data_IF_492980531183
#
_entry.id   IF_492980531183
#
_cell.length_a   1.000
_cell.length_b   1.000
_cell.length_c   1.000
_cell.angle_alpha   90.00
_cell.angle_beta   90.00
_cell.angle_gamma   90.00
#
_symmetry.space_group_name_H-M   'P 1'
#
loop_
_entity.id
_entity.type
_entity.pdbx_description
1 polymer ?
#
# COMPACT_ATOMS: atom_id res chain seq x y z
N UNK A 1 6.00 35.54 -7.89
CA UNK A 1 5.12 34.43 -9.26
C UNK A 1 4.08 33.92 -8.29
N UNK A 2 3.12 34.37 -9.21
CA UNK A 2 1.77 33.51 -8.12
C UNK A 2 1.92 32.14 -8.51
N UNK A 3 1.40 31.63 -7.46
CA UNK A 3 1.35 30.01 -7.45
C UNK A 3 0.44 29.92 -8.99
N UNK A 4 0.57 28.88 -9.66
CA UNK A 4 -0.36 28.31 -10.62
C UNK A 4 -1.27 27.52 -9.62
N UNK A 5 -2.87 27.55 -10.18
CA UNK A 5 -3.78 27.02 -9.68
C UNK A 5 -3.75 25.44 -9.43
N UNK A 6 -3.42 24.85 -8.96
CA UNK A 6 -3.31 23.52 -9.02
C UNK A 6 -4.43 22.74 -10.12
N UNK A 7 -3.65 22.20 -11.25
CA UNK A 7 -4.72 21.94 -11.69
C UNK A 7 -5.72 20.53 -11.56
N UNK A 8 -7.01 20.76 -11.60
CA UNK A 8 -8.25 19.93 -10.61
C UNK A 8 -7.90 18.43 -11.43
N UNK A 9 -7.69 17.29 -10.86
CA UNK A 9 -7.58 15.97 -10.80
C UNK A 9 -8.94 15.25 -11.71
N UNK A 10 -10.19 16.09 -11.17
CA UNK A 10 -11.59 16.04 -12.00
C UNK A 10 -11.88 15.83 -13.21
N UNK A 11 -10.83 16.60 -14.41
CA UNK A 11 -11.26 16.40 -15.66
C UNK A 11 -10.54 14.92 -16.26
N UNK A 12 -9.45 14.85 -15.43
CA UNK A 12 -9.06 13.00 -15.49
C UNK A 12 -9.86 12.24 -15.12
N UNK A 13 -10.02 12.24 -13.97
CA UNK A 13 -11.21 11.23 -13.16
C UNK A 13 -12.62 11.30 -14.40
N UNK A 14 -12.83 12.42 -14.06
CA UNK A 14 -14.19 12.25 -15.47
C UNK A 14 -14.30 11.41 -16.64
N UNK A 15 -13.13 11.38 -16.76
CA UNK A 15 -12.30 10.79 -18.17
C UNK A 15 -12.28 8.99 -18.65
N UNK A 16 -11.67 8.45 -17.12
CA UNK A 16 -10.88 7.53 -16.78
C UNK A 16 -12.42 6.61 -15.90
N UNK A 17 -13.22 7.00 -14.98
CA UNK A 17 -14.05 6.23 -14.09
C UNK A 17 -15.31 6.17 -14.31
N UNK A 18 -15.64 6.44 -15.76
CA UNK A 18 -16.90 6.22 -16.64
C UNK A 18 -16.87 4.67 -17.40
N UNK A 19 -15.64 4.77 -17.75
CA UNK A 19 -14.46 3.50 -18.42
C UNK A 19 -14.46 2.36 -17.81
N UNK A 20 -14.22 2.09 -16.53
CA UNK A 20 -14.35 1.35 -15.47
C UNK A 20 -15.86 1.15 -15.50
N UNK A 21 -16.85 1.79 -15.19
CA UNK A 21 -17.63 1.82 -14.70
C UNK A 21 -18.63 0.77 -16.54
N UNK A 22 -18.31 0.77 -17.73
CA UNK A 22 -18.81 0.60 -18.81
C UNK A 22 -18.25 -0.91 -19.08
N UNK A 23 -17.61 -1.15 -18.82
CA UNK A 23 -16.27 -2.23 -18.73
C UNK A 23 -15.54 -2.39 -19.64
N UNK A 24 -14.88 -1.37 -19.81
CA UNK A 24 -13.74 -0.61 -20.58
C UNK A 24 -12.49 -0.36 -19.34
N UNK A 25 -12.14 -1.63 -18.57
CA UNK A 25 -10.83 -1.51 -17.76
C UNK A 25 -9.52 -1.35 -17.92
N UNK A 26 -9.19 -1.96 -19.65
CA UNK A 26 -8.08 -1.77 -20.30
C UNK A 26 -7.84 -0.34 -20.38
N UNK A 27 -8.87 0.49 -21.77
CA UNK A 27 -8.87 1.71 -21.86
C UNK A 27 -9.06 2.97 -20.38
N UNK A 28 -9.74 2.55 -19.03
CA UNK A 28 -9.37 2.80 -18.31
C UNK A 28 -8.20 3.17 -18.06
N UNK A 29 -7.14 2.39 -17.81
CA UNK A 29 -5.61 1.90 -17.15
C UNK A 29 -5.08 2.43 -18.04
N UNK A 30 -5.31 2.35 -19.17
CA UNK A 30 -3.96 3.62 -20.32
C UNK A 30 -4.20 4.69 -20.18
N UNK A 31 -5.74 5.12 -20.09
CA UNK A 31 -6.12 6.84 -19.84
C UNK A 31 -5.98 7.08 -18.60
N UNK A 32 -5.48 6.83 -17.70
CA UNK A 32 -5.29 7.07 -16.01
C UNK A 32 -3.47 7.05 -16.21
N UNK A 33 -2.92 6.02 -16.87
CA UNK A 33 -1.61 6.08 -17.04
C UNK A 33 -1.12 7.16 -17.73
N UNK A 34 -2.06 7.52 -18.31
CA UNK A 34 -1.42 8.91 -19.55
C UNK A 34 -1.53 10.19 -18.83
N UNK A 35 -2.42 10.25 -17.89
CA UNK A 35 -2.62 11.55 -17.70
C UNK A 35 -1.72 11.74 -16.73
N UNK A 36 -1.84 10.16 -15.97
CA UNK A 36 -0.54 10.85 -14.74
C UNK A 36 0.86 10.90 -15.10
N UNK A 37 1.38 10.43 -16.20
CA UNK A 37 2.71 10.59 -16.72
C UNK A 37 2.79 12.19 -17.11
N UNK A 38 1.33 12.90 -17.59
CA UNK A 38 1.72 14.60 -18.00
C UNK A 38 1.67 15.22 -17.05
N UNK A 39 0.90 15.23 -15.68
CA UNK A 39 1.20 15.85 -14.78
C UNK A 39 2.39 15.65 -13.99
N UNK A 40 3.31 14.75 -14.06
CA UNK A 40 4.49 14.19 -13.30
C UNK A 40 5.20 15.09 -14.14
N UNK A 41 4.96 14.88 -15.90
CA UNK A 41 6.09 16.08 -16.45
C UNK A 41 6.17 17.26 -15.98
N UNK A 42 5.14 17.83 -15.75
CA UNK A 42 4.71 19.10 -15.98
C UNK A 42 4.86 19.64 -14.07
N UNK A 43 5.31 18.82 -13.43
CA UNK A 43 5.37 19.19 -12.05
C UNK A 43 4.20 19.04 -11.18
N UNK A 44 2.87 18.55 -11.55
CA UNK A 44 1.62 18.45 -10.86
C UNK A 44 1.46 17.46 -10.01
N UNK A 45 2.28 16.83 -8.94
CA UNK A 45 2.46 15.70 -8.14
C UNK A 45 1.46 15.35 -8.13
N UNK A 46 0.78 16.47 -7.05
CA UNK A 46 -0.27 16.16 -6.29
C UNK A 46 -1.80 15.44 -7.15
N UNK A 47 -1.87 16.32 -8.58
CA UNK A 47 -2.55 15.90 -9.42
C UNK A 47 -2.81 14.53 -9.89
N UNK A 48 -1.78 14.46 -10.26
CA UNK A 48 -0.91 12.55 -10.67
C UNK A 48 -1.38 11.57 -9.00
N UNK A 49 -1.09 12.37 -7.85
CA UNK A 49 -1.15 11.54 -7.28
C UNK A 49 -2.48 10.83 -7.02
N UNK A 50 -3.51 11.95 -7.30
CA UNK A 50 -5.36 11.70 -6.74
C UNK A 50 -6.05 10.98 -8.02
N UNK A 51 -5.39 11.28 -8.94
CA UNK A 51 -5.76 10.60 -10.53
C UNK A 51 -5.00 9.10 -10.35
N UNK A 52 -3.85 8.86 -9.69
CA UNK A 52 -3.38 7.47 -9.80
C UNK A 52 -4.07 6.70 -8.36
N UNK A 53 -4.04 7.52 -7.26
CA UNK A 53 -5.20 6.68 -6.33
C UNK A 53 -6.20 6.15 -6.46
N UNK A 54 -7.08 7.29 -7.05
CA UNK A 54 -8.38 6.83 -6.97
C UNK A 54 -8.45 5.88 -8.78
N UNK A 55 -7.75 6.04 -9.52
CA UNK A 55 -8.33 5.27 -10.96
C UNK A 55 -7.84 3.71 -9.97
N UNK A 56 -6.33 3.45 -9.34
CA UNK A 56 -6.28 1.93 -8.99
C UNK A 56 -7.31 1.82 -8.17
N UNK A 57 -7.97 2.58 -7.31
CA UNK A 57 -8.93 1.92 -6.48
C UNK A 57 -10.05 1.48 -7.24
N UNK A 58 -10.50 2.13 -7.92
CA UNK A 58 -12.03 2.15 -8.44
C UNK A 58 -11.50 0.21 -9.59
N UNK A 59 -10.16 0.24 -9.98
CA UNK A 59 -10.38 -0.96 -10.95
C UNK A 59 -9.95 -2.03 -9.60
N UNK A 60 -9.41 -2.29 -8.54
CA UNK A 60 -8.87 -3.00 -7.61
C UNK A 60 -10.55 -3.42 -7.12
N UNK A 61 -11.73 -2.29 -7.18
CA UNK A 61 -12.89 -2.81 -6.80
C UNK A 61 -14.16 -3.98 -7.45
N UNK A 62 -13.09 -3.19 -9.03
CA UNK A 62 -13.99 -4.39 -10.19
C UNK A 62 -13.28 -5.76 -10.54
N UNK A 63 -11.95 -5.96 -9.46
CA UNK A 63 -10.82 -7.04 -9.82
C UNK A 63 -10.57 -7.20 -10.78
N UNK A 64 -9.83 -5.88 -10.75
CA UNK A 64 -8.77 -5.87 -12.00
C UNK A 64 -7.20 -5.58 -11.28
N UNK A 65 -7.01 -6.40 -10.66
CA UNK A 65 -5.73 -6.44 -9.80
C UNK A 65 -4.30 -6.27 -10.78
N UNK A 66 -4.41 -6.41 -11.86
CA UNK A 66 -2.77 -6.29 -12.58
C UNK A 66 -2.54 -4.85 -12.63
N UNK A 67 -3.83 -3.80 -13.21
CA UNK A 67 -3.94 -2.73 -13.70
C UNK A 67 -3.73 -1.84 -12.26
N UNK A 68 -4.84 -2.31 -11.31
CA UNK A 68 -4.41 -1.36 -10.22
C UNK A 68 -3.36 -1.78 -9.58
N UNK A 69 -2.26 -2.95 -9.38
CA UNK A 69 -1.43 -2.75 -8.80
C UNK A 69 -0.07 -2.24 -9.65
N UNK A 70 -0.57 -2.26 -11.04
CA UNK A 70 0.59 -0.97 -11.58
C UNK A 70 -0.09 0.05 -11.36
N UNK A 71 -0.93 0.46 -11.60
CA UNK A 71 -1.30 1.71 -11.35
C UNK A 71 -0.74 2.45 -9.66
N UNK A 72 -0.47 1.31 -8.95
CA UNK A 72 -0.50 1.57 -7.57
C UNK A 72 1.09 2.08 -7.54
N UNK A 73 2.00 1.06 -8.12
CA UNK A 73 3.12 1.56 -8.51
C UNK A 73 3.93 2.09 -8.70
N UNK A 74 3.15 3.08 -9.64
CA UNK A 74 3.14 4.25 -10.48
C UNK A 74 3.05 5.24 -9.19
N UNK A 75 1.94 5.07 -8.83
CA UNK A 75 2.06 6.07 -7.32
C UNK A 75 3.22 6.39 -6.50
N UNK A 76 3.63 5.39 -6.56
CA UNK A 76 4.61 5.21 -5.68
C UNK A 76 6.29 5.60 -6.32
N UNK A 77 6.39 5.74 -7.82
CA UNK A 77 7.24 6.57 -8.29
C UNK A 77 6.87 7.80 -8.43
N UNK A 78 5.68 8.41 -8.71
CA UNK A 78 5.52 10.13 -8.60
C UNK A 78 5.55 10.37 -6.52
N UNK A 79 5.35 9.10 -5.76
CA UNK A 79 6.09 10.04 -4.45
C UNK A 79 7.66 9.79 -4.41
N UNK A 80 8.15 9.10 -4.99
CA UNK A 80 9.92 9.07 -4.94
C UNK A 80 10.09 10.32 -6.06
N UNK A 81 9.40 10.59 -6.66
CA UNK A 81 10.15 11.79 -7.90
C UNK A 81 9.41 13.04 -7.07
N UNK A 82 8.13 13.43 -6.36
CA UNK A 82 7.74 14.56 -5.71
C UNK A 82 9.00 14.41 -4.30
N UNK A 83 9.52 13.63 -3.65
CA UNK A 83 9.96 13.93 -2.07
C UNK A 83 8.83 13.55 -1.52
N UNK A 84 8.20 13.08 -1.75
CA UNK A 84 6.33 13.00 -0.68
C UNK A 84 6.67 12.07 0.78
N UNK A 85 6.48 12.47 1.80
CA UNK A 85 6.88 11.95 3.23
C UNK A 85 6.28 11.14 3.38
N UNK A 86 6.75 10.27 4.61
CA UNK A 86 5.49 8.77 5.11
C UNK A 86 4.27 10.14 6.54
N UNK A 87 3.47 10.42 6.23
CA UNK A 87 2.29 10.87 6.80
C UNK A 87 0.79 10.24 6.65
N UNK A 88 -0.13 10.40 7.33
CA UNK A 88 -1.40 9.95 7.31
C UNK A 88 -2.30 10.01 5.99
N UNK A 89 -1.79 10.81 5.30
CA UNK A 89 -2.40 10.68 4.05
C UNK A 89 -1.82 9.89 3.11
N UNK A 90 -0.45 9.78 2.65
CA UNK A 90 0.12 8.45 1.68
C UNK A 90 0.19 7.64 2.23
N UNK A 91 0.01 7.47 3.63
CA UNK A 91 0.01 6.08 4.68
C UNK A 91 -1.51 5.18 4.30
N UNK A 92 -2.37 6.42 4.27
CA UNK A 92 -3.94 5.86 4.14
C UNK A 92 -4.40 5.67 2.68
N UNK A 93 -4.18 5.92 1.52
CA UNK A 93 -4.02 5.47 0.39
C UNK A 93 -3.37 4.02 0.11
N UNK A 94 -2.10 3.82 0.41
CA UNK A 94 -1.56 2.75 0.43
C UNK A 94 -2.33 1.80 1.45
N UNK A 95 -2.87 1.90 2.33
CA UNK A 95 -3.43 0.84 3.04
C UNK A 95 -4.31 0.45 2.58
N UNK A 96 -5.08 1.29 2.32
CA UNK A 96 -6.22 1.09 1.39
C UNK A 96 -6.52 0.34 -0.18
N UNK A 97 -5.32 0.53 -1.09
CA UNK A 97 -4.53 -0.02 -2.02
C UNK A 97 -4.54 -1.59 -1.63
N UNK A 98 -3.82 -1.51 -0.47
CA UNK A 98 -3.19 -3.03 -0.42
C UNK A 98 -4.79 -3.78 0.19
N UNK A 99 -5.84 -3.30 1.10
CA UNK A 99 -6.93 -4.02 1.53
C UNK A 99 -7.60 -4.43 0.19
N UNK A 100 -7.54 -3.54 -1.03
CA UNK A 100 -8.34 -3.75 -2.06
C UNK A 100 -7.65 -4.85 -2.79
N UNK A 101 -6.34 -4.97 -3.09
CA UNK A 101 -6.12 -6.03 -3.84
C UNK A 101 -6.06 -7.29 -3.34
N UNK A 102 -6.86 -7.08 -2.24
CA UNK A 102 -6.86 -8.98 -1.93
C UNK A 102 -5.86 -9.74 -1.17
N UNK A 103 -5.70 -11.26 -0.90
CA UNK A 103 -5.25 -11.70 -1.20
C UNK A 103 -4.77 -13.09 -2.05
N UNK A 104 -5.56 -12.31 -3.28
CA UNK A 104 -5.53 -13.08 -4.20
C UNK A 104 -3.95 -12.90 -4.81
N UNK A 105 -2.86 -14.12 -5.25
CA UNK A 105 -2.01 -13.95 -6.57
C UNK A 105 -0.81 -13.49 -5.33
N UNK A 106 0.29 -13.02 -6.12
CA UNK A 106 1.38 -11.95 -5.69
C UNK A 106 0.78 -10.58 -5.80
N UNK A 107 -0.19 -9.57 -6.32
CA UNK A 107 -0.34 -8.80 -6.67
C UNK A 107 -0.01 -7.32 -5.23
N UNK A 108 -1.05 -8.08 -4.01
CA UNK A 108 -0.73 -7.28 -3.00
C UNK A 108 0.65 -7.57 -2.44
N UNK A 109 1.31 -8.65 -2.18
CA UNK A 109 2.22 -8.81 -2.04
C UNK A 109 3.38 -7.87 -2.80
N UNK A 110 3.57 -7.59 -4.08
CA UNK A 110 3.91 -6.38 -4.23
C UNK A 110 3.54 -4.93 -4.10
N UNK A 111 2.31 -4.59 -3.89
CA UNK A 111 2.03 -3.14 -3.22
C UNK A 111 3.27 -3.07 -1.72
N UNK A 112 3.01 -4.26 -0.83
CA UNK A 112 3.14 -4.32 0.21
C UNK A 112 4.93 -3.82 0.24
N UNK A 113 5.78 -4.54 -0.36
CA UNK A 113 6.94 -4.85 -0.91
C UNK A 113 7.35 -3.31 -0.86
N UNK A 114 7.01 -2.68 -2.06
CA UNK A 114 7.63 -1.38 -2.59
C UNK A 114 6.54 -0.40 -1.60
N UNK A 115 5.48 -0.34 -1.18
CA UNK A 115 5.18 0.66 0.18
C UNK A 115 6.07 0.43 1.48
N UNK A 116 6.31 -0.71 1.73
CA UNK A 116 7.69 -0.92 3.13
C UNK A 116 9.21 -0.17 2.44
N UNK A 117 9.93 -0.45 1.43
CA UNK A 117 10.51 0.27 0.75
C UNK A 117 10.62 2.04 0.34
N UNK A 118 9.35 2.07 -0.04
CA UNK A 118 9.50 3.67 0.00
C UNK A 118 9.35 4.03 1.23
N UNK A 119 8.75 3.55 2.41
CA UNK A 119 8.74 4.21 3.34
C UNK A 119 9.62 4.12 4.56
N UNK A 120 10.70 2.90 4.03
CA UNK A 120 11.88 2.78 4.97
C UNK A 120 12.56 3.86 4.29
N UNK A 121 13.19 4.77 2.94
CA UNK A 121 13.40 5.72 2.01
C UNK A 121 12.96 6.73 3.12
N UNK A 122 11.70 7.54 3.05
CA UNK A 122 11.32 8.71 3.24
C UNK A 122 10.62 8.82 4.91
N UNK A 123 10.89 7.39 5.68
CA UNK A 123 10.01 7.99 6.92
C UNK A 123 11.33 7.90 7.73
N UNK A 124 10.98 7.88 9.11
CA UNK A 124 11.98 8.23 10.21
C UNK A 124 12.78 7.07 10.75
N UNK A 125 12.07 5.45 10.02
CA UNK A 125 12.43 4.59 10.40
C UNK A 125 12.80 3.74 9.29
N UNK A 126 14.24 2.88 9.36
CA UNK A 126 15.09 2.43 8.21
C UNK A 126 13.87 1.00 7.99
N UNK A 127 13.06 0.56 8.72
CA UNK A 127 12.59 -0.39 9.03
C UNK A 127 11.14 -0.33 7.89
N UNK A 128 11.35 0.76 7.64
CA UNK A 128 9.92 0.79 6.78
C UNK A 128 9.19 1.85 8.88
N UNK A 129 7.50 2.10 7.85
CA UNK A 129 6.69 3.03 8.24
C UNK A 129 5.98 2.21 9.72
N UNK A 130 6.59 2.40 10.34
CA UNK A 130 5.88 1.64 12.40
C UNK A 130 4.61 1.08 12.08
N UNK A 131 3.22 2.60 11.38
CA UNK A 131 1.59 1.86 11.22
C UNK A 131 1.59 0.98 10.54
N UNK A 132 2.34 1.27 9.04
CA UNK A 132 2.27 0.53 7.67
C UNK A 132 2.95 -1.04 7.95
N UNK A 133 3.77 -0.62 9.28
CA UNK A 133 4.32 -2.54 9.11
C UNK A 133 3.29 -2.93 10.21
N UNK A 134 2.79 -2.48 11.16
CA UNK A 134 1.76 -3.07 12.07
C UNK A 134 0.31 -3.40 11.30
N UNK A 135 0.01 -2.46 10.42
CA UNK A 135 -1.16 -2.87 9.40
C UNK A 135 -0.88 -4.02 9.00
N UNK A 136 -0.01 -4.27 8.23
CA UNK A 136 0.27 -5.45 6.96
C UNK A 136 0.41 -6.69 8.13
N UNK A 137 1.22 -6.29 9.39
CA UNK A 137 1.30 -7.36 10.10
C UNK A 137 0.01 -8.38 10.50
N UNK A 138 -1.05 -6.94 10.67
CA UNK A 138 -2.72 -7.40 11.39
C UNK A 138 -2.91 -8.07 10.30
N UNK A 139 -3.10 -7.75 8.85
CA UNK A 139 -3.64 -8.11 7.85
C UNK A 139 -2.75 -9.71 7.54
N UNK A 140 -1.71 -9.90 7.46
CA UNK A 140 -1.27 -11.43 7.43
C UNK A 140 -1.79 -12.58 8.43
N UNK A 141 -1.49 -11.62 10.19
CA UNK A 141 -1.80 -12.76 10.93
C UNK A 141 -3.60 -13.05 10.64
N UNK A 142 -4.27 -12.38 10.42
CA UNK A 142 -5.72 -12.74 9.96
C UNK A 142 -6.10 -13.27 9.16
N UNK A 143 -4.99 -13.68 8.25
CA UNK A 143 -5.29 -14.52 6.99
C UNK A 143 -4.11 -15.97 7.18
N UNK A 144 -3.77 -16.36 8.54
CA UNK A 144 -2.73 -17.26 8.87
C UNK A 144 -1.31 -16.99 8.00
N UNK A 145 -0.98 -16.63 7.53
CA UNK A 145 0.23 -16.20 7.39
C UNK A 145 1.27 -15.83 8.41
N UNK A 146 1.25 -16.63 9.40
CA UNK A 146 2.52 -16.40 10.61
C UNK A 146 3.67 -15.79 10.37
N UNK A 147 4.55 -16.40 9.66
CA UNK A 147 5.60 -16.65 9.51
C UNK A 147 6.01 -15.17 8.78
N UNK A 148 5.33 -14.35 7.88
CA UNK A 148 5.15 -13.07 7.34
C UNK A 148 4.55 -12.31 8.36
N UNK A 149 4.02 -12.15 8.53
CA UNK A 149 3.15 -11.72 9.60
C UNK A 149 3.84 -10.84 11.01
N UNK A 150 5.08 -12.31 11.55
CA UNK A 150 5.76 -12.19 12.37
C UNK A 150 6.83 -10.57 12.09
N UNK A 151 7.55 -10.96 10.82
CA UNK A 151 8.65 -10.03 9.83
C UNK A 151 7.50 -8.35 10.14
N UNK A 152 6.37 -8.27 9.64
CA UNK A 152 6.23 -7.22 9.83
C UNK A 152 5.68 -6.42 11.48
N UNK A 153 4.89 -7.43 12.27
CA UNK A 153 4.97 -7.41 13.29
C UNK A 153 6.10 -6.71 14.29
N UNK A 154 7.31 -7.35 14.07
CA UNK A 154 8.42 -7.33 15.05
C UNK A 154 8.66 -5.64 14.48
N UNK A 155 8.76 -5.39 13.00
CA UNK A 155 9.53 -4.43 12.15
C UNK A 155 9.13 -3.22 12.28
N UNK A 156 7.46 -3.27 13.12
CA UNK A 156 6.92 -2.01 13.64
C UNK A 156 7.28 -1.33 14.75
N UNK A 157 7.73 -2.04 15.35
CA UNK A 157 8.47 -1.87 17.40
C UNK A 157 7.26 -0.44 18.10
N UNK A 158 5.72 -1.03 17.41
CA UNK A 158 4.96 -0.86 18.48
C UNK A 158 4.22 -1.48 19.44
N UNK A 159 3.87 -1.23 20.58
CA UNK A 159 3.43 -1.77 22.06
C UNK A 159 2.38 -2.67 21.28
N UNK A 160 1.52 -2.28 20.90
CA UNK A 160 0.04 -2.79 19.87
C UNK A 160 0.62 -4.26 19.30
N UNK A 161 1.70 -4.00 18.31
CA UNK A 161 2.56 -4.85 17.49
C UNK A 161 2.87 -6.04 18.66
N UNK A 162 3.47 -5.80 19.74
CA UNK A 162 3.82 -6.67 20.33
C UNK A 162 2.42 -7.29 21.28
N UNK A 163 1.83 -7.28 21.65
CA UNK A 163 0.35 -8.00 21.73
C UNK A 163 -0.39 -8.39 20.59
N UNK A 164 -0.40 -8.12 19.73
CA UNK A 164 -0.74 -8.86 18.66
C UNK A 164 0.39 -9.99 18.00
N UNK A 165 1.63 -9.77 18.27
CA UNK A 165 2.60 -10.85 17.92
C UNK A 165 2.37 -11.84 19.34
N UNK A 166 2.44 -11.47 20.46
CA UNK A 166 1.87 -12.67 21.39
C UNK A 166 0.92 -13.23 21.55
N UNK A 167 -0.35 -12.32 20.68
CA UNK A 167 -1.20 -13.43 20.68
C UNK A 167 -1.15 -14.18 19.00
N UNK A 168 -0.57 -13.64 18.38
CA UNK A 168 -0.18 -14.75 17.05
C UNK A 168 0.45 -16.12 17.15
N UNK A 169 1.50 -15.43 18.33
CA UNK A 169 2.29 -16.97 18.93
C UNK A 169 2.00 -18.23 19.48
N UNK A 170 0.75 -17.67 20.25
CA UNK A 170 0.11 -18.68 21.20
C UNK A 170 -1.01 -19.29 19.86
N UNK A 171 -1.50 -18.96 18.88
CA UNK A 171 -2.60 -19.39 17.71
C UNK A 171 -1.43 -19.90 17.21
N UNK A 172 -0.02 -19.79 16.73
CA UNK A 172 0.29 -20.74 16.27
C UNK A 172 0.94 -22.15 16.62
N UNK A 173 1.42 -21.77 17.68
CA UNK A 173 1.80 -22.67 18.66
C UNK A 173 0.53 -23.64 19.23
N UNK A 174 -0.55 -23.57 19.03
CA UNK A 174 -1.78 -24.45 18.88
C UNK A 174 -2.41 -25.41 17.77
N UNK A 175 -1.00 -24.79 16.47
CA UNK A 175 -1.10 -25.43 15.08
C UNK A 175 0.06 -26.65 15.27
N UNK A 176 1.00 -25.96 16.66
CA UNK A 176 2.19 -26.97 16.62
C UNK A 176 3.60 -26.62 16.95
N UNK A 177 4.51 -26.94 17.57
CA UNK A 177 5.84 -26.68 18.07
C UNK A 177 5.86 -26.41 19.73
N UNK A 178 6.99 -26.23 20.06
CA UNK A 178 7.51 -25.75 21.57
C UNK A 178 6.84 -24.82 22.04
N UNK A 179 6.37 -24.56 23.81
CA UNK A 179 6.07 -23.05 23.75
C UNK A 179 7.93 -22.57 24.48
N UNK A 180 8.56 -22.97 24.82
CA UNK A 180 9.86 -22.20 24.59
C UNK A 180 10.66 -21.95 23.54
N UNK A 181 10.08 -22.45 22.20
CA UNK A 181 10.43 -21.90 21.18
C UNK A 181 9.54 -20.50 20.50
N UNK A 182 8.35 -20.62 20.80
CA UNK A 182 7.60 -19.66 20.90
C UNK A 182 7.81 -18.21 21.65
N UNK A 183 8.31 -18.72 23.13
CA UNK A 183 8.82 -17.63 23.79
C UNK A 183 9.89 -17.13 23.52
N UNK A 184 10.91 -17.58 23.18
CA UNK A 184 12.52 -17.42 22.36
C UNK A 184 11.98 -16.28 21.48
N UNK A 185 10.77 -16.45 20.19
CA UNK A 185 11.19 -15.66 19.52
C UNK A 185 9.96 -14.29 20.00
N UNK A 186 9.63 -14.45 21.33
CA UNK A 186 8.41 -13.09 21.76
C UNK A 186 10.06 -12.29 22.63
N UNK A 187 11.11 -13.15 22.81
CA UNK A 187 11.69 -12.23 23.82
C UNK A 187 13.20 -11.89 23.00
N UNK A 188 13.87 -12.82 21.91
CA UNK A 188 14.60 -12.03 21.29
C UNK A 188 14.57 -12.88 19.52
N UNK A 189 13.84 -11.73 19.34
CA UNK A 189 13.26 -11.51 18.07
C UNK A 189 14.85 -11.12 16.90
#
# INVERSE_FOLDING_TARGET
MAPTPAASSSRALNAIIPLIASGQPYEAHQKARTFASRYQKSGQYDTAIDVLFQSARELLKVGQQGSGTDLTSFLLDVYENKSELVNDDSRGRLTQLIALAGSSGSWRKTIIDKAIAWSAKHGPCPAGDPSLQHYVGELLYKEGFFDTAEIHLLAAGKRDSARVLAQMYIEWLSAGGTPGAFALRGTIP
#
